data_IF_622814787841
#
_entry.id   IF_622814787841
#
_cell.length_a   1.000
_cell.length_b   1.000
_cell.length_c   1.000
_cell.angle_alpha   90.00
_cell.angle_beta   90.00
_cell.angle_gamma   90.00
#
_symmetry.space_group_name_H-M   'P 1'
#
loop_
_entity.id
_entity.type
_entity.pdbx_description
1 polymer ?
#
# COMPACT_ATOMS: atom_id res chain seq x y z
N UNK A 1 12.14 9.60 0.89
CA UNK A 1 10.52 9.68 -0.35
C UNK A 1 10.07 7.99 -0.34
N UNK A 2 8.70 7.90 -0.84
CA UNK A 2 8.43 6.44 -0.96
C UNK A 2 9.71 5.32 -1.56
N UNK A 3 10.24 5.86 -3.08
CA UNK A 3 11.25 5.03 -3.27
C UNK A 3 12.49 4.85 -2.50
N UNK A 4 12.84 5.71 -1.86
CA UNK A 4 13.97 5.38 -0.87
C UNK A 4 13.84 4.49 -0.04
N UNK A 5 12.45 4.31 0.56
CA UNK A 5 12.04 3.60 1.62
C UNK A 5 11.67 1.89 1.25
N UNK A 6 11.00 2.31 -0.20
CA UNK A 6 11.11 1.06 -0.92
C UNK A 6 12.17 0.29 -1.29
N UNK A 7 13.08 1.11 -1.83
CA UNK A 7 14.55 0.35 -2.03
C UNK A 7 15.33 0.32 -1.30
N UNK A 8 14.89 0.28 0.12
CA UNK A 8 15.67 -0.40 1.42
C UNK A 8 15.39 -2.06 1.57
N UNK A 9 14.14 -2.21 0.82
CA UNK A 9 13.73 -3.90 0.78
C UNK A 9 13.89 -4.38 -0.54
N UNK A 10 14.72 -4.10 -1.82
CA UNK A 10 14.96 -4.99 -2.60
C UNK A 10 16.15 -5.50 -2.17
N UNK A 11 16.19 -6.79 -3.34
CA UNK A 11 17.03 -7.66 -3.12
C UNK A 11 18.39 -7.11 -4.40
N UNK A 12 19.60 -8.09 -4.45
CA UNK A 12 20.47 -7.99 -5.06
C UNK A 12 20.40 -7.87 -6.99
N UNK A 13 19.09 -8.22 -7.59
CA UNK A 13 18.56 -7.81 -8.51
C UNK A 13 17.63 -6.62 -8.88
N UNK A 14 17.62 -6.17 -7.79
CA UNK A 14 16.80 -4.27 -7.51
C UNK A 14 15.19 -4.52 -7.99
N UNK A 15 14.72 -5.97 -7.32
CA UNK A 15 13.46 -6.26 -7.66
C UNK A 15 13.32 -6.36 -5.81
N UNK A 16 11.28 -6.40 -5.50
CA UNK A 16 11.03 -6.41 -4.51
C UNK A 16 10.19 -8.37 -4.52
N UNK A 17 10.44 -9.20 -3.94
CA UNK A 17 10.04 -10.26 -4.83
C UNK A 17 10.41 -10.46 -5.98
N UNK A 18 9.58 -11.02 -6.97
CA UNK A 18 10.02 -10.99 -8.44
C UNK A 18 9.77 -9.66 -8.88
N UNK A 19 9.26 -8.51 -8.41
CA UNK A 19 8.83 -7.39 -8.92
C UNK A 19 9.99 -6.52 -9.29
N UNK A 20 10.29 -5.99 -10.70
CA UNK A 20 10.95 -5.03 -10.70
C UNK A 20 10.68 -3.58 -9.75
N UNK A 21 11.60 -3.40 -8.83
CA UNK A 21 11.62 -2.32 -7.66
C UNK A 21 11.06 -1.02 -8.37
N UNK A 22 11.30 -0.36 -9.64
CA UNK A 22 10.74 0.63 -10.64
C UNK A 22 8.85 0.26 -10.53
N UNK A 23 8.38 -0.35 -10.92
CA UNK A 23 6.91 -1.37 -11.18
C UNK A 23 6.66 -1.49 -9.84
N UNK A 24 6.89 -2.08 -8.83
CA UNK A 24 6.53 -2.02 -7.40
C UNK A 24 6.31 -0.25 -6.93
N UNK A 25 7.31 0.25 -7.27
CA UNK A 25 7.12 1.63 -6.97
C UNK A 25 6.11 2.40 -7.01
N UNK A 26 5.90 2.32 -8.82
CA UNK A 26 5.09 3.15 -9.78
C UNK A 26 3.40 2.09 -8.75
N UNK A 27 3.14 1.45 -8.63
CA UNK A 27 2.06 0.62 -8.09
C UNK A 27 1.58 1.10 -6.51
N UNK A 28 3.24 1.05 -5.82
CA UNK A 28 2.52 1.30 -4.39
C UNK A 28 1.84 3.07 -4.71
N UNK A 29 2.97 3.75 -5.33
CA UNK A 29 2.65 5.33 -5.14
C UNK A 29 1.23 5.60 -6.07
N UNK A 30 1.17 4.91 -6.73
CA UNK A 30 -0.35 5.13 -8.04
C UNK A 30 -1.74 4.75 -7.09
N UNK A 31 -1.32 3.69 -5.97
CA UNK A 31 -2.33 3.35 -4.97
C UNK A 31 -2.48 3.88 -4.18
N UNK A 32 -1.31 4.85 -3.30
CA UNK A 32 -1.73 5.56 -2.83
C UNK A 32 -2.13 7.01 -2.54
N UNK A 33 -1.38 7.41 -3.74
CA UNK A 33 -1.92 8.50 -4.23
C UNK A 33 -3.55 8.78 -4.59
N UNK A 34 -3.72 7.78 -5.67
CA UNK A 34 -5.24 7.27 -5.68
C UNK A 34 -6.23 7.39 -4.24
N UNK A 35 -5.60 6.49 -3.06
CA UNK A 35 -6.26 6.85 -1.84
C UNK A 35 -6.13 8.02 -1.65
N UNK A 36 -4.97 8.71 -1.63
CA UNK A 36 -5.18 10.04 -0.60
C UNK A 36 -5.98 10.82 -1.65
N UNK A 37 -6.59 11.11 -2.96
CA UNK A 37 -7.54 11.73 -3.55
C UNK A 37 -9.02 11.19 -3.03
N UNK A 38 -9.04 9.80 -2.79
CA UNK A 38 -10.44 9.71 -2.47
C UNK A 38 -10.91 10.00 -0.96
N UNK A 39 -9.52 10.20 -0.14
CA UNK A 39 -9.61 10.74 1.04
C UNK A 39 -9.42 12.41 1.06
N UNK A 40 -9.03 12.68 0.49
CA UNK A 40 -9.47 14.18 0.60
C UNK A 40 -10.56 14.82 0.35
N UNK A 41 -11.19 14.01 -1.34
CA UNK A 41 -12.41 14.31 -1.65
C UNK A 41 -13.77 13.89 -0.47
N UNK A 42 -13.40 13.15 0.26
CA UNK A 42 -14.66 12.38 1.45
C UNK A 42 -15.19 13.74 1.98
N UNK A 43 -16.28 13.62 2.36
CA UNK A 43 -17.22 14.52 3.54
C UNK A 43 -16.92 14.17 4.88
N UNK A 44 -16.91 12.58 5.01
CA UNK A 44 -16.86 11.70 6.01
C UNK A 44 -16.20 10.96 5.95
N UNK A 45 -14.55 11.70 5.94
CA UNK A 45 -13.10 10.93 5.72
C UNK A 45 -13.19 10.31 7.25
N UNK A 46 -12.28 9.25 7.12
CA UNK A 46 -11.51 8.55 8.62
C UNK A 46 -10.45 9.85 8.38
N UNK A 47 -10.23 9.44 10.00
CA UNK A 47 -9.00 10.53 10.29
C UNK A 47 -7.68 10.61 9.41
N UNK A 48 -6.76 11.07 9.57
CA UNK A 48 -5.43 10.61 9.17
C UNK A 48 -4.66 9.31 9.74
N UNK A 49 -4.68 9.18 10.76
CA UNK A 49 -4.01 8.01 11.88
C UNK A 49 -4.62 6.76 11.33
N UNK A 50 -5.92 6.49 10.92
CA UNK A 50 -6.37 5.68 10.19
C UNK A 50 -6.47 5.34 8.91
N UNK A 51 -6.30 6.23 8.17
CA UNK A 51 -5.74 6.04 6.79
C UNK A 51 -4.29 5.52 6.22
N UNK A 52 -3.32 6.17 7.49
CA UNK A 52 -2.38 5.63 7.55
C UNK A 52 -1.79 4.03 7.52
N UNK A 53 -2.73 3.73 8.48
CA UNK A 53 -2.94 2.27 8.55
C UNK A 53 -3.72 1.60 8.35
N UNK A 54 -4.25 2.12 7.47
CA UNK A 54 -5.41 1.08 6.22
C UNK A 54 -4.06 1.05 5.41
N UNK A 55 -3.58 2.24 4.80
CA UNK A 55 -2.40 2.30 3.80
C UNK A 55 -1.54 1.22 4.04
N UNK A 56 -0.58 1.12 5.41
CA UNK A 56 0.59 0.62 5.09
C UNK A 56 -0.04 -0.86 5.53
N UNK A 57 -0.83 -0.87 6.00
CA UNK A 57 -1.13 -2.38 5.99
C UNK A 57 -1.54 -3.55 4.85
N UNK A 58 -2.39 -2.70 3.88
CA UNK A 58 -2.55 -2.93 2.60
C UNK A 58 -0.94 -2.74 1.53
N UNK A 59 -0.15 -2.28 2.29
CA UNK A 59 1.39 -2.05 1.53
C UNK A 59 2.05 -3.64 2.12
N UNK A 60 2.02 -3.83 3.30
CA UNK A 60 2.81 -4.73 3.49
C UNK A 60 2.18 -6.57 4.07
N UNK A 61 0.85 -6.63 3.89
CA UNK A 61 0.27 -7.73 4.34
C UNK A 61 -0.46 -7.76 2.49
N UNK A 62 -0.32 -7.08 1.24
CA UNK A 62 -1.26 -7.14 0.69
C UNK A 62 -2.89 -7.15 0.86
N UNK A 63 -3.71 -7.12 0.04
CA UNK A 63 -5.09 -7.26 0.14
C UNK A 63 -5.77 -8.43 0.68
N UNK A 64 -5.64 -9.25 -0.06
CA UNK A 64 -6.09 -10.40 0.74
C UNK A 64 -6.46 -10.63 1.86
N UNK A 65 -4.66 -10.79 2.60
CA UNK A 65 -5.71 -11.03 4.27
C UNK A 65 -6.48 -10.72 4.35
N UNK A 66 -6.79 -9.32 4.14
CA UNK A 66 -8.40 -8.59 4.72
C UNK A 66 -9.81 -9.15 4.30
N UNK A 67 -9.43 -9.41 2.70
CA UNK A 67 -10.71 -9.98 2.27
C UNK A 67 -11.12 -11.10 2.84
N UNK A 68 -10.13 -12.32 3.30
CA UNK A 68 -10.20 -13.61 3.82
C UNK A 68 -11.04 -13.32 5.31
N UNK A 69 -10.61 -12.18 5.56
CA UNK A 69 -11.13 -12.09 7.11
C UNK A 69 -12.61 -11.65 7.43
N UNK A 70 -12.55 -11.04 6.19
CA UNK A 70 -14.66 -10.76 5.64
C UNK A 70 -15.10 -11.62 5.01
N UNK A 71 -14.58 -12.79 4.64
CA UNK A 71 -15.20 -13.92 3.48
C UNK A 71 -14.95 -14.89 4.53
N UNK A 72 -14.34 -15.30 5.67
CA UNK A 72 -14.63 -16.20 6.32
C UNK A 72 -14.17 -15.62 7.77
N UNK A 73 -15.34 -15.40 8.60
CA UNK A 73 -15.00 -14.70 10.01
C UNK A 73 -15.03 -16.43 10.75
N UNK A 74 -13.85 -16.18 11.58
CA UNK A 74 -13.93 -17.02 12.80
C UNK A 74 -14.68 -17.21 13.53
#
# INVERSE_FOLDING_TARGET
MIFDHLSSYKNINNTIGDIPLLYFTSYVSGAGISLIKHWIQDENRIDKSHLIKHFTTIVNNGPVPLMEKEQFPK
#
